data_IF_412219392579
#
_entry.id   IF_412219392579
#
_cell.length_a   1.000
_cell.length_b   1.000
_cell.length_c   1.000
_cell.angle_alpha   90.00
_cell.angle_beta   90.00
_cell.angle_gamma   90.00
#
_symmetry.space_group_name_H-M   'P 1'
#
loop_
_entity.id
_entity.type
_entity.pdbx_description
1 polymer ?
#
# COMPACT_ATOMS: atom_id res chain seq x y z
N UNK A 1 8.88 17.18 2.77
CA UNK A 1 9.06 16.31 1.31
C UNK A 1 7.44 16.20 0.57
N UNK A 2 7.34 17.33 -0.08
CA UNK A 2 6.17 17.06 -1.03
C UNK A 2 5.25 14.99 -0.95
N UNK A 3 6.54 14.59 -1.50
CA UNK A 3 5.85 13.30 -2.27
C UNK A 3 5.44 12.32 -0.82
N UNK A 4 6.57 12.63 0.43
CA UNK A 4 5.80 11.77 1.40
C UNK A 4 4.16 11.90 1.55
N UNK A 5 3.55 13.46 1.91
CA UNK A 5 2.17 13.72 2.02
C UNK A 5 1.47 13.19 0.87
N UNK A 6 1.77 13.31 -0.33
CA UNK A 6 0.99 12.78 -1.50
C UNK A 6 0.88 11.78 -1.44
N UNK A 7 1.73 10.53 -1.18
CA UNK A 7 1.72 9.10 -1.03
C UNK A 7 0.93 8.72 0.39
N UNK A 8 0.67 9.32 1.20
CA UNK A 8 -0.19 9.03 2.23
C UNK A 8 -1.62 9.64 2.19
N UNK A 9 -2.01 10.43 1.19
CA UNK A 9 -3.09 10.98 0.70
C UNK A 9 -4.04 9.98 -0.09
N UNK A 10 -2.80 9.47 -1.26
CA UNK A 10 -3.56 8.21 -1.94
C UNK A 10 -3.46 7.54 -1.27
N UNK A 11 -2.59 6.42 -0.26
CA UNK A 11 -2.98 5.34 0.88
C UNK A 11 -4.44 5.72 1.53
N UNK A 12 -4.78 6.80 2.35
CA UNK A 12 -6.07 7.25 2.81
C UNK A 12 -7.01 7.08 1.60
N UNK A 13 -6.98 7.23 0.47
CA UNK A 13 -8.15 7.72 -0.65
C UNK A 13 -8.25 5.57 -0.99
N UNK A 14 -7.09 5.34 -0.96
CA UNK A 14 -7.14 3.67 -1.21
C UNK A 14 -8.20 2.99 -0.02
N UNK A 15 -7.01 3.12 1.45
CA UNK A 15 -8.52 2.61 2.09
C UNK A 15 -10.08 2.64 2.82
N UNK A 16 -10.20 4.34 2.14
CA UNK A 16 -11.53 4.70 1.65
C UNK A 16 -12.41 4.09 1.05
N UNK A 17 -11.57 3.66 -0.11
CA UNK A 17 -12.19 3.15 -1.54
C UNK A 17 -13.27 1.67 -1.20
N UNK A 18 -14.30 1.69 -1.15
CA UNK A 18 -15.39 0.80 -1.41
C UNK A 18 -15.03 -0.89 -1.98
N UNK A 19 -14.21 -0.65 -3.01
CA UNK A 19 -13.46 -1.31 -4.33
C UNK A 19 -12.48 -2.36 -2.70
N UNK A 20 -11.97 -1.41 -2.24
CA UNK A 20 -10.67 -2.40 -0.75
C UNK A 20 -11.23 -3.43 -0.38
N UNK A 21 -10.71 -4.38 -0.65
CA UNK A 21 -10.90 -5.64 0.17
C UNK A 21 -10.57 -5.31 1.51
N UNK A 22 -10.94 -6.17 2.36
CA UNK A 22 -10.57 -6.06 4.00
C UNK A 22 -9.17 -6.57 3.88
N UNK A 23 -8.35 -7.68 3.09
CA UNK A 23 -6.92 -8.05 3.54
C UNK A 23 -5.90 -6.70 3.04
N UNK A 24 -6.63 -6.23 1.53
CA UNK A 24 -6.07 -4.90 1.17
C UNK A 24 -5.77 -3.60 2.27
N UNK A 25 -7.09 -3.14 2.49
CA UNK A 25 -7.04 -2.22 3.66
C UNK A 25 -5.84 -2.21 4.66
N UNK A 26 -6.18 -3.61 5.28
CA UNK A 26 -5.35 -3.90 6.55
C UNK A 26 -3.50 -3.54 5.40
N UNK A 27 -3.22 -4.21 4.59
CA UNK A 27 -1.95 -4.14 4.12
C UNK A 27 -1.08 -2.75 3.78
N UNK A 28 -2.82 -1.70 3.59
CA UNK A 28 -2.87 -0.39 3.06
C UNK A 28 -2.42 0.51 4.35
N UNK A 29 -3.00 0.34 5.43
CA UNK A 29 -2.75 0.68 7.32
C UNK A 29 -1.31 0.30 7.25
N UNK A 30 -0.67 -0.67 7.12
CA UNK A 30 0.80 -0.71 7.94
C UNK A 30 1.61 -0.24 6.77
N UNK A 31 1.28 0.05 5.27
CA UNK A 31 1.85 0.92 4.29
C UNK A 31 2.19 2.39 5.31
N UNK A 32 1.28 2.68 5.55
CA UNK A 32 0.67 4.41 5.97
C UNK A 32 1.54 4.14 6.91
N UNK A 33 1.49 3.22 8.01
CA UNK A 33 1.81 3.17 9.33
C UNK A 33 3.51 3.44 8.95
N UNK A 34 4.26 2.32 8.09
CA UNK A 34 6.25 2.03 7.62
C UNK A 34 6.12 4.09 7.23
N UNK A 35 5.43 4.45 6.21
CA UNK A 35 5.56 5.42 5.67
C UNK A 35 5.67 7.20 6.95
N UNK A 36 4.68 6.66 7.42
CA UNK A 36 4.83 7.50 8.64
C UNK A 36 5.60 7.46 9.73
N UNK A 37 6.60 6.21 9.94
CA UNK A 37 7.73 5.90 11.30
C UNK A 37 8.95 5.91 10.21
N UNK A 38 8.82 6.22 8.90
CA UNK A 38 10.40 6.14 7.81
C UNK A 38 11.01 7.26 8.47
N UNK A 39 12.49 7.41 8.68
CA UNK A 39 13.26 8.01 8.88
C UNK A 39 14.60 7.89 8.66
N UNK A 40 14.78 7.13 8.03
CA UNK A 40 16.06 6.43 7.22
C UNK A 40 15.97 5.51 5.97
N UNK A 41 16.78 5.15 4.90
CA UNK A 41 16.39 4.67 3.54
C UNK A 41 16.12 3.24 3.93
N UNK A 42 16.39 2.60 4.76
CA UNK A 42 16.28 1.07 5.63
C UNK A 42 14.29 1.09 5.19
N UNK A 43 13.69 1.81 5.99
CA UNK A 43 12.74 1.86 6.52
C UNK A 43 11.75 2.23 4.92
N UNK A 44 12.51 2.87 4.14
CA UNK A 44 11.73 3.26 2.84
C UNK A 44 11.94 2.12 1.72
N UNK A 45 12.98 0.93 2.42
CA UNK A 45 13.03 -0.26 0.98
C UNK A 45 11.86 -1.02 2.11
N UNK A 46 11.46 -0.92 3.42
CA UNK A 46 10.68 -2.26 4.11
C UNK A 46 9.10 -1.52 3.13
N UNK A 47 9.27 -0.52 3.33
CA UNK A 47 7.47 0.13 2.10
C UNK A 47 7.68 0.44 0.94
N UNK A 48 8.68 0.07 0.25
CA UNK A 48 8.63 -0.17 -1.05
C UNK A 48 8.08 -1.60 -1.25
N UNK A 49 8.99 -2.97 -0.48
CA UNK A 49 8.69 -4.27 -0.37
C UNK A 49 7.22 -4.43 -0.23
N UNK A 50 6.67 -3.65 0.73
CA UNK A 50 5.12 -4.09 1.22
C UNK A 50 4.18 -3.29 0.09
N UNK A 51 4.71 -2.35 -0.66
CA UNK A 51 4.11 -1.90 -1.65
C UNK A 51 4.19 -2.70 -3.17
N UNK A 52 4.96 -3.61 -3.36
CA UNK A 52 5.39 -4.73 -4.24
C UNK A 52 4.55 -6.05 -3.90
N UNK A 53 4.48 -6.37 -2.64
CA UNK A 53 3.24 -7.48 -2.40
C UNK A 53 2.20 -7.11 -2.42
N UNK A 54 1.36 -5.91 -2.25
CA UNK A 54 -0.01 -5.20 -2.38
C UNK A 54 -0.33 -5.32 -3.79
N UNK A 55 0.90 -4.79 -5.14
CA UNK A 55 0.47 -5.00 -6.00
C UNK A 55 0.93 -6.70 -6.83
N UNK A 56 1.57 -7.60 -6.18
CA UNK A 56 0.95 -8.87 -6.58
C UNK A 56 0.24 -9.79 -5.91
N UNK A 57 -0.25 -9.02 -4.74
CA UNK A 57 -1.86 -10.02 -4.41
C UNK A 57 -2.88 -9.28 -4.79
N UNK A 58 -2.70 -7.80 -5.68
CA UNK A 58 -3.70 -7.80 -6.71
C UNK A 58 -3.71 -8.36 -7.95
N UNK A 59 -2.37 -8.42 -8.65
CA UNK A 59 -2.25 -8.83 -10.11
C UNK A 59 -2.55 -10.34 -9.85
N UNK A 60 -2.54 -11.30 -8.64
CA UNK A 60 -2.82 -12.57 -8.84
C UNK A 60 -4.60 -12.53 -8.68
N UNK A 61 -5.03 -11.51 -8.35
CA UNK A 61 -6.59 -11.50 -8.56
C UNK A 61 -7.38 -11.34 -9.71
N UNK A 62 -6.52 -10.39 -10.18
CA UNK A 62 -6.86 -10.02 -11.55
C UNK A 62 -6.84 -11.38 -12.60
N UNK A 63 -5.21 -12.01 -12.68
CA UNK A 63 -5.34 -13.28 -13.20
C UNK A 63 -6.32 -14.35 -12.95
N UNK A 64 -6.30 -14.80 -12.21
CA UNK A 64 -7.12 -16.11 -11.43
C UNK A 64 -9.22 -15.64 -12.05
N UNK A 65 -9.48 -14.18 -12.12
CA UNK A 65 -10.65 -13.88 -12.50
C UNK A 65 -11.18 -13.63 -13.89
N UNK A 66 -9.71 -14.20 -14.76
CA UNK A 66 -10.22 -14.37 -16.19
C UNK A 66 -10.23 -15.89 -17.08
N UNK A 67 -10.69 -16.46 -15.94
CA UNK A 67 -11.05 -18.25 -16.42
C UNK A 67 -12.62 -18.15 -16.25
#
# INVERSE_FOLDING_TARGET
>A
MPLKEELKKQIDEAIASENTSDSNRKLLVEIKEDLNNAKNEKQYFSFAIKVIELIGALAKVFVAGSG
#
